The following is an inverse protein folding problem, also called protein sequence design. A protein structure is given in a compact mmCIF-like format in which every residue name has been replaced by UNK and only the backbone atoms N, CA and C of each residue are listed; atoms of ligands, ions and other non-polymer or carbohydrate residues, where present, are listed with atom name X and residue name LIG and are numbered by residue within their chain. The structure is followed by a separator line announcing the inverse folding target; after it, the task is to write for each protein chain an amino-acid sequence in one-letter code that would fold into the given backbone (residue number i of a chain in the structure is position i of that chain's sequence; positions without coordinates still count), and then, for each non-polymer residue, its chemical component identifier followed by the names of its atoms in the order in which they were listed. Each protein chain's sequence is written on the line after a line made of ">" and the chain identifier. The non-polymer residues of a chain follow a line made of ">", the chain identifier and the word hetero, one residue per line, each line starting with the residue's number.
data_IF_472015500815
#
_entry.id   IF_472015500815
#
_cell.length_a   1.000
_cell.length_b   1.000
_cell.length_c   1.000
_cell.angle_alpha   90.00
_cell.angle_beta   90.00
_cell.angle_gamma   90.00
#
_symmetry.space_group_name_H-M   'P 1'
#
loop_
_entity.id
_entity.type
_entity.pdbx_description
1 polymer ?
#
# COMPACT_ATOMS: atom_id res chain seq x y z
N UNK A 1 -22.86 -4.93 -39.31
CA UNK A 1 -24.09 -4.13 -38.47
C UNK A 1 -23.74 -6.12 -37.41
N UNK A 2 -23.37 -5.97 -36.56
CA UNK A 2 -23.31 -7.52 -35.36
C UNK A 2 -22.40 -8.22 -36.32
N UNK A 3 -21.66 -9.31 -35.32
CA UNK A 3 -20.90 -9.59 -34.44
C UNK A 3 -21.01 -10.67 -34.28
N UNK A 4 -19.79 -11.72 -34.12
CA UNK A 4 -19.69 -12.84 -32.88
C UNK A 4 -20.00 -14.04 -32.93
N UNK A 5 -19.30 -15.15 -32.79
CA UNK A 5 -17.92 -15.85 -32.12
C UNK A 5 -17.97 -17.12 -32.88
N UNK A 6 -16.94 -18.07 -32.18
CA UNK A 6 -16.24 -18.25 -31.18
C UNK A 6 -14.94 -19.46 -31.20
N UNK A 7 -13.94 -19.22 -30.41
CA UNK A 7 -13.58 -20.57 -30.00
C UNK A 7 -12.63 -21.39 -31.02
N UNK A 8 -10.84 -21.10 -30.63
CA UNK A 8 -9.54 -21.72 -31.10
C UNK A 8 -9.50 -22.32 -29.52
N UNK A 9 -9.43 -23.44 -29.34
CA UNK A 9 -8.51 -24.73 -28.27
C UNK A 9 -6.83 -24.58 -28.11
N UNK A 10 -5.95 -24.30 -27.10
CA UNK A 10 -5.50 -25.33 -26.51
C UNK A 10 -4.97 -25.83 -25.15
N UNK A 11 -4.78 -26.89 -25.10
CA UNK A 11 -4.39 -27.11 -23.30
C UNK A 11 -3.16 -27.30 -22.95
N UNK A 12 -2.51 -26.45 -21.84
CA UNK A 12 -1.10 -26.88 -21.67
C UNK A 12 -1.37 -26.87 -20.43
N UNK A 13 -0.22 -27.58 -19.57
CA UNK A 13 -0.02 -27.76 -18.12
C UNK A 13 1.30 -27.75 -17.68
N UNK A 14 1.83 -27.55 -16.34
CA UNK A 14 2.80 -27.72 -15.25
C UNK A 14 3.23 -26.31 -15.33
N UNK A 15 4.32 -25.95 -13.93
CA UNK A 15 4.74 -25.04 -13.60
C UNK A 15 5.74 -24.22 -14.09
N UNK A 16 6.24 -23.41 -13.55
CA UNK A 16 7.17 -22.46 -13.29
C UNK A 16 7.34 -21.41 -12.64
N UNK A 17 8.06 -21.22 -11.87
CA UNK A 17 8.07 -20.45 -10.43
C UNK A 17 7.64 -19.49 -9.94
N UNK A 18 6.92 -19.61 -8.84
CA UNK A 18 6.21 -18.41 -8.03
C UNK A 18 7.64 -17.50 -7.25
N UNK A 19 7.91 -16.85 -8.17
CA UNK A 19 8.77 -15.82 -7.86
C UNK A 19 8.24 -14.65 -7.21
N UNK A 20 8.05 -14.77 -5.45
CA UNK A 20 7.72 -13.74 -4.61
C UNK A 20 8.31 -12.28 -4.61
N UNK A 21 8.26 -11.81 -5.90
CA UNK A 21 8.37 -9.98 -6.29
C UNK A 21 7.37 -9.63 -5.33
N UNK A 22 7.12 -9.41 -4.46
CA UNK A 22 5.82 -9.01 -3.56
C UNK A 22 6.23 -7.12 -3.87
N UNK A 23 4.96 -7.19 -4.63
CA UNK A 23 4.63 -5.79 -5.56
C UNK A 23 3.96 -5.44 -4.04
N UNK A 24 3.90 -4.21 -3.83
CA UNK A 24 2.63 -3.28 -2.76
C UNK A 24 1.69 -3.36 -3.00
N UNK A 25 1.28 -3.73 -4.25
CA UNK A 25 -0.10 -4.14 -4.59
C UNK A 25 -1.19 -4.67 -3.07
N UNK A 26 -0.64 -5.81 -2.67
CA UNK A 26 -1.33 -6.22 -1.61
C UNK A 26 -1.24 -6.02 -0.06
N UNK A 27 -0.34 -5.00 -0.28
CA UNK A 27 -0.04 -3.56 0.96
C UNK A 27 -1.41 -3.07 1.77
N UNK A 28 -1.78 -2.94 3.01
CA UNK A 28 -3.28 -2.22 3.50
C UNK A 28 -2.34 -1.60 4.44
N UNK A 29 -3.06 -0.29 5.02
CA UNK A 29 -2.44 0.78 5.99
C UNK A 29 -2.90 -0.11 7.43
N UNK A 30 -3.84 -0.42 7.43
CA UNK A 30 -3.95 -1.83 8.48
C UNK A 30 -3.38 -2.69 9.22
N UNK A 31 -2.47 -3.39 8.14
CA UNK A 31 -1.08 -3.65 8.20
C UNK A 31 -0.37 -3.23 8.80
N UNK A 32 -0.10 -1.85 8.58
CA UNK A 32 0.97 -1.29 9.43
C UNK A 32 0.82 -0.91 10.54
N UNK A 33 -0.59 -0.53 10.70
CA UNK A 33 -1.06 0.10 11.79
C UNK A 33 -0.82 -1.37 13.09
N UNK A 34 -1.53 -2.82 12.39
CA UNK A 34 -1.19 -3.46 13.18
C UNK A 34 0.16 -3.83 13.50
N UNK A 35 0.74 -3.87 12.52
CA UNK A 35 2.52 -3.88 12.78
C UNK A 35 2.94 -3.13 13.51
N UNK A 36 2.52 -1.74 13.98
CA UNK A 36 2.59 -0.61 14.99
C UNK A 36 2.62 -0.79 16.38
N UNK A 37 1.09 -1.71 16.61
CA UNK A 37 1.03 -2.46 17.89
C UNK A 37 1.87 -3.85 18.36
N UNK A 38 2.04 -4.41 17.42
CA UNK A 38 2.47 -5.74 17.62
C UNK A 38 4.01 -5.31 17.99
N UNK A 39 4.57 -4.15 17.03
CA UNK A 39 6.03 -3.73 17.43
C UNK A 39 6.33 -2.71 19.21
N UNK A 40 5.25 -2.18 19.07
CA UNK A 40 5.52 -1.45 20.37
C UNK A 40 5.67 0.51 19.75
N UNK A 41 5.38 0.54 18.14
CA UNK A 41 6.34 1.62 17.87
C UNK A 41 5.58 2.65 18.05
N UNK A 42 6.06 3.77 18.05
CA UNK A 42 5.47 5.39 18.36
C UNK A 42 4.51 6.18 16.83
N UNK A 43 5.39 5.91 16.05
CA UNK A 43 5.45 6.57 14.39
C UNK A 43 5.20 5.63 13.54
N UNK A 44 4.72 6.00 12.55
CA UNK A 44 4.65 4.92 11.17
C UNK A 44 5.07 6.40 9.95
N UNK A 45 6.18 5.95 9.45
CA UNK A 45 6.44 7.09 8.36
C UNK A 45 6.58 6.40 7.11
N UNK A 46 5.70 7.13 6.50
CA UNK A 46 5.30 6.70 4.80
C UNK A 46 5.92 7.40 3.71
N UNK A 47 7.14 7.45 2.84
CA UNK A 47 7.73 8.12 2.25
C UNK A 47 8.06 7.16 0.69
N UNK A 48 7.73 7.84 -0.38
CA UNK A 48 8.06 7.41 -1.28
C UNK A 48 9.36 7.16 -1.73
N UNK A 49 10.16 5.86 -2.41
CA UNK A 49 11.47 5.60 -2.69
C UNK A 49 12.02 5.12 -1.40
N UNK A 50 11.06 4.65 -0.47
CA UNK A 50 11.66 3.69 0.89
C UNK A 50 10.86 2.70 1.49
N UNK A 51 10.83 1.69 1.80
CA UNK A 51 9.88 0.97 2.39
C UNK A 51 9.33 1.67 3.73
N UNK A 52 8.07 1.39 4.39
CA UNK A 52 7.66 2.09 5.42
C UNK A 52 8.83 1.95 7.02
N UNK A 53 9.11 2.45 7.88
CA UNK A 53 9.76 3.07 8.61
C UNK A 53 8.81 3.17 9.68
N UNK A 54 8.82 2.14 11.17
CA UNK A 54 8.64 2.18 11.91
C UNK A 54 9.40 3.04 13.33
N UNK A 55 8.29 3.58 14.24
CA UNK A 55 9.65 4.12 15.27
C UNK A 55 9.29 3.40 16.33
N UNK A 56 10.71 2.78 16.59
CA UNK A 56 10.32 1.43 17.97
C UNK A 56 11.34 2.36 18.45
N UNK A 57 11.49 2.60 20.11
CA UNK A 57 12.43 2.86 21.05
C UNK A 57 13.20 4.31 20.73
N UNK A 58 12.41 5.03 19.92
CA UNK A 58 13.50 6.05 19.28
C UNK A 58 14.08 5.90 17.39
N UNK A 59 14.50 4.59 17.22
CA UNK A 59 15.03 4.15 15.72
C UNK A 59 13.71 3.76 15.33
N UNK A 60 14.60 4.23 13.63
CA UNK A 60 13.49 4.22 12.74
C UNK A 60 13.69 2.45 12.15
N UNK A 61 13.03 1.58 12.57
CA UNK A 61 12.69 0.10 11.56
C UNK A 61 12.41 0.27 10.34
N UNK A 62 12.70 -0.09 9.31
CA UNK A 62 12.07 -0.53 7.83
C UNK A 62 11.85 -2.03 7.65
N UNK A 63 10.03 -1.71 7.33
CA UNK A 63 9.38 -3.04 7.37
C UNK A 63 9.41 -3.95 6.29
N UNK A 64 9.93 -5.24 5.86
CA UNK A 64 10.00 -6.02 5.09
C UNK A 64 9.14 -5.77 3.79
N UNK A 65 8.95 -4.27 2.79
CA UNK A 65 8.44 -4.54 1.68
C UNK A 65 9.58 -3.89 0.77
N UNK A 66 9.08 -3.86 -0.26
CA UNK A 66 10.03 -3.23 -1.37
C UNK A 66 9.69 -1.99 -1.46
N UNK A 67 10.18 -0.86 -1.45
CA UNK A 67 10.38 0.76 -1.31
C UNK A 67 8.61 1.01 -1.90
N UNK A 68 8.49 2.15 -1.53
CA UNK A 68 7.06 2.65 -1.82
C UNK A 68 6.78 3.53 -3.08
N UNK A 69 6.20 3.01 -4.06
CA UNK A 69 6.06 4.32 -5.14
C UNK A 69 4.96 5.77 -4.84
N UNK A 70 5.11 6.47 -5.53
CA UNK A 70 4.56 7.75 -5.40
C UNK A 70 2.74 7.06 -4.95
N UNK A 71 2.30 6.75 -6.17
CA UNK A 71 1.21 5.78 -5.94
C UNK A 71 0.87 4.88 -5.18
N UNK A 72 1.71 4.19 -4.24
CA UNK A 72 1.54 3.33 -2.92
C UNK A 72 1.12 4.55 -2.26
N UNK A 73 2.43 5.56 -2.11
CA UNK A 73 2.01 6.61 -0.96
C UNK A 73 0.73 6.95 -0.98
N UNK A 74 0.27 7.38 -1.94
CA UNK A 74 -1.20 7.85 -2.35
C UNK A 74 -2.22 6.79 -1.72
N UNK A 75 -2.62 5.67 -2.32
CA UNK A 75 -3.52 4.44 -2.24
C UNK A 75 -3.52 3.94 -0.62
N UNK A 76 -2.16 4.04 0.20
CA UNK A 76 -1.75 3.92 1.68
C UNK A 76 -2.78 4.73 2.09
N UNK A 77 -2.49 6.45 2.44
CA UNK A 77 -3.14 7.34 3.06
C UNK A 77 -4.90 7.26 2.39
N UNK A 78 -4.87 7.34 1.40
CA UNK A 78 -6.03 7.57 0.84
C UNK A 78 -7.48 6.15 1.20
N UNK A 79 -6.64 5.30 1.99
CA UNK A 79 -7.59 4.59 2.86
C UNK A 79 -7.87 5.13 4.50
N UNK A 80 -6.90 6.17 4.90
CA UNK A 80 -7.46 6.37 5.88
C UNK A 80 -8.47 7.67 5.87
N UNK A 81 -8.60 8.56 4.73
CA UNK A 81 -9.00 10.26 4.63
C UNK A 81 -10.45 10.03 4.31
N UNK A 82 -11.04 10.52 4.58
CA UNK A 82 -12.74 10.93 3.68
C UNK A 82 -12.54 11.55 2.73
N UNK A 83 -13.57 11.29 1.96
CA UNK A 83 -13.35 12.46 0.38
C UNK A 83 -13.32 13.78 0.91
N UNK A 84 -13.73 14.81 1.84
CA UNK A 84 -13.81 16.23 2.15
C UNK A 84 -11.83 16.00 2.24
N UNK A 85 -11.60 15.51 3.16
CA UNK A 85 -10.34 14.92 3.85
C UNK A 85 -9.59 14.68 2.31
N UNK A 86 -9.22 14.51 1.62
CA UNK A 86 -8.54 14.01 0.05
C UNK A 86 -8.79 15.21 -0.84
N UNK A 87 -9.98 15.58 -0.85
CA UNK A 87 -10.23 17.01 -1.91
C UNK A 87 -9.65 18.50 -1.28
N UNK A 88 -9.19 18.47 -0.02
CA UNK A 88 -8.47 19.24 1.15
C UNK A 88 -6.95 18.97 0.37
N UNK A 89 -6.51 17.79 0.70
CA UNK A 89 -5.16 17.24 0.75
C UNK A 89 -4.60 17.49 -0.23
N UNK A 90 -5.64 17.62 -1.51
CA UNK A 90 -4.95 17.83 -3.43
C UNK A 90 -5.37 19.30 -3.65
N UNK A 91 -5.75 20.10 -3.09
CA UNK A 91 -5.99 21.63 -3.14
C UNK A 91 -5.18 22.48 -1.99
N UNK A 92 -3.95 22.05 -1.03
CA UNK A 92 -3.31 22.36 0.01
C UNK A 92 -2.02 21.31 -0.27
N UNK A 93 -2.11 20.53 -0.61
CA UNK A 93 -0.98 19.79 -0.54
C UNK A 93 -0.47 19.18 0.87
N UNK A 94 -1.09 19.45 2.05
CA UNK A 94 -0.78 19.11 3.41
C UNK A 94 -2.25 18.76 3.52
N UNK A 95 -2.23 17.96 5.14
CA UNK A 95 -3.16 18.28 5.46
C UNK A 95 -3.06 16.95 6.85
N UNK A 96 -3.53 17.93 8.56
CA UNK A 96 -3.19 17.66 9.77
C UNK A 96 -5.01 16.90 10.39
N UNK A 97 -4.94 15.89 10.77
CA UNK A 97 -5.79 15.02 11.16
C UNK A 97 -5.83 14.31 11.79
N UNK A 98 -6.80 13.48 12.81
CA UNK A 98 -6.93 12.80 13.89
C UNK A 98 -8.14 11.71 13.51
N UNK A 99 -7.87 10.01 13.69
CA UNK A 99 -9.42 9.43 13.26
C UNK A 99 -8.96 8.36 14.62
N UNK A 100 -9.79 7.51 14.77
CA UNK A 100 -9.94 6.53 15.64
C UNK A 100 -10.14 5.22 14.97
N UNK A 101 -9.55 3.92 15.37
CA UNK A 101 -9.44 2.56 15.05
C UNK A 101 -9.70 1.46 15.83
#
# INVERSE_FOLDING_TARGET
>A
MSSDDTNNKTSGHTHTGTSQNLGNEGLKIQQLFKLMVDSNASDLHITSGTSPGLRVHGEIIKVKTIPLTGEDTKRLIYQILSEDQKNEFEKKLELDFSFGI
#
